data_IF_004974608885
#
_entry.id   IF_004974608885
#
_cell.length_a   1.000
_cell.length_b   1.000
_cell.length_c   1.000
_cell.angle_alpha   90.00
_cell.angle_beta   90.00
_cell.angle_gamma   90.00
#
_symmetry.space_group_name_H-M   'P 1'
#
loop_
_entity.id
_entity.type
_entity.pdbx_description
1 polymer ?
#
# COMPACT_ATOMS: atom_id res chain seq x y z
N UNK A 1 -21.31 -46.62 40.98
CA UNK A 1 -22.43 -47.26 39.90
C UNK A 1 -23.19 -46.18 38.59
N UNK A 2 -22.41 -45.99 37.92
CA UNK A 2 -22.80 -44.76 36.27
C UNK A 2 -23.74 -45.66 36.07
N UNK A 3 -24.69 -44.49 35.89
CA UNK A 3 -25.54 -44.89 34.77
C UNK A 3 -25.30 -43.99 33.76
N UNK A 4 -25.06 -44.39 32.48
CA UNK A 4 -24.87 -44.26 31.68
C UNK A 4 -26.48 -43.74 30.68
N UNK A 5 -27.14 -42.69 30.90
CA UNK A 5 -28.31 -42.62 29.88
C UNK A 5 -27.77 -41.14 28.91
N UNK A 6 -26.87 -41.39 27.87
CA UNK A 6 -26.41 -40.79 27.12
C UNK A 6 -27.84 -40.73 26.18
N UNK A 7 -28.38 -39.66 26.34
CA UNK A 7 -29.29 -39.20 25.37
C UNK A 7 -29.03 -38.59 23.83
N UNK A 8 -29.05 -39.65 22.70
CA UNK A 8 -28.27 -38.70 21.72
C UNK A 8 -28.95 -37.61 21.25
N UNK A 9 -30.43 -37.12 21.48
CA UNK A 9 -31.53 -36.73 21.08
C UNK A 9 -31.04 -35.20 21.70
N UNK A 10 -30.06 -34.85 23.05
CA UNK A 10 -29.77 -34.27 23.64
C UNK A 10 -28.34 -33.43 22.77
N UNK A 11 -27.53 -34.24 22.31
CA UNK A 11 -26.12 -33.71 22.14
C UNK A 11 -26.15 -33.28 20.42
N UNK A 12 -27.54 -33.58 19.91
CA UNK A 12 -27.77 -33.32 18.36
C UNK A 12 -28.35 -31.76 18.72
N UNK A 13 -29.63 -31.71 19.60
CA UNK A 13 -29.81 -30.16 19.88
C UNK A 13 -28.72 -29.36 20.38
N UNK A 14 -27.62 -30.07 21.40
CA UNK A 14 -26.42 -29.12 21.82
C UNK A 14 -25.43 -28.43 20.56
N UNK A 15 -25.62 -29.57 19.94
CA UNK A 15 -24.67 -29.08 18.29
C UNK A 15 -25.14 -28.26 17.60
N UNK A 16 -26.72 -28.14 17.37
CA UNK A 16 -27.81 -27.56 16.45
C UNK A 16 -27.56 -26.03 17.23
N UNK A 17 -27.88 -25.88 18.40
CA UNK A 17 -27.37 -24.34 19.38
C UNK A 17 -26.39 -24.05 19.16
N UNK A 18 -25.14 -24.81 18.92
CA UNK A 18 -23.54 -24.60 18.97
C UNK A 18 -23.76 -23.87 17.24
N UNK A 19 -24.04 -25.03 16.15
CA UNK A 19 -24.40 -24.42 14.91
C UNK A 19 -24.26 -23.06 14.38
N UNK A 20 -25.88 -22.65 15.51
CA UNK A 20 -27.28 -21.86 15.05
C UNK A 20 -25.79 -20.53 15.85
N UNK A 21 -25.22 -20.46 16.88
CA UNK A 21 -23.97 -19.50 17.42
C UNK A 21 -23.23 -19.51 17.04
N UNK A 22 -22.72 -20.60 16.15
CA UNK A 22 -21.55 -20.26 15.52
C UNK A 22 -21.54 -19.35 13.93
N UNK A 23 -22.55 -19.94 13.15
CA UNK A 23 -23.20 -18.50 12.17
C UNK A 23 -23.25 -17.85 12.43
N UNK A 24 -23.11 -17.04 13.70
CA UNK A 24 -23.60 -15.83 13.76
C UNK A 24 -22.35 -14.71 14.01
N UNK A 25 -21.16 -16.04 14.12
CA UNK A 25 -19.95 -15.33 14.50
C UNK A 25 -19.24 -15.83 13.22
N UNK A 26 -20.01 -16.27 12.04
CA UNK A 26 -19.18 -15.81 10.53
C UNK A 26 -18.95 -14.54 10.19
N UNK A 27 -19.68 -13.67 10.06
CA UNK A 27 -19.69 -12.22 9.48
C UNK A 27 -17.99 -11.85 9.80
N UNK A 28 -16.99 -11.74 9.02
CA UNK A 28 -16.19 -11.08 9.45
C UNK A 28 -16.39 -9.78 9.90
N UNK A 29 -16.25 -9.05 10.77
CA UNK A 29 -16.41 -7.30 11.15
C UNK A 29 -15.12 -6.85 10.84
N UNK A 30 -14.44 -7.24 9.85
CA UNK A 30 -13.54 -6.58 8.88
C UNK A 30 -13.94 -6.64 7.81
N UNK A 31 -14.55 -5.37 6.89
CA UNK A 31 -14.38 -5.49 5.33
C UNK A 31 -13.43 -5.25 5.09
N UNK A 32 -12.53 -6.09 4.75
CA UNK A 32 -11.19 -5.61 4.08
C UNK A 32 -12.04 -4.70 2.39
N UNK A 33 -11.97 -3.11 3.20
CA UNK A 33 -12.16 -2.39 2.10
C UNK A 33 -11.10 -2.08 1.10
N UNK A 34 -11.21 -2.62 -0.13
CA UNK A 34 -10.87 -2.78 -1.38
C UNK A 34 -9.85 -1.52 -1.45
N UNK A 35 -8.67 -1.47 -1.59
CA UNK A 35 -7.57 -0.37 -1.79
C UNK A 35 -8.33 0.25 -2.50
N UNK A 36 -8.65 1.90 -2.84
CA UNK A 36 -9.31 2.14 -3.67
C UNK A 36 -8.79 2.32 -5.45
N UNK A 37 -7.16 2.12 -5.43
CA UNK A 37 -6.60 1.62 -6.05
C UNK A 37 -6.69 0.76 -7.01
N UNK A 38 -8.15 -0.54 -6.31
CA UNK A 38 -7.85 -2.08 -6.92
C UNK A 38 -9.54 -1.97 -8.06
N UNK A 39 -10.16 -0.97 -7.39
CA UNK A 39 -11.38 -0.78 -8.02
C UNK A 39 -11.48 0.25 -8.66
N UNK A 40 -10.64 0.74 -9.38
CA UNK A 40 -10.55 1.20 -10.54
C UNK A 40 -9.84 0.14 -11.57
N UNK A 41 -11.23 -0.11 -12.32
CA UNK A 41 -10.94 -1.03 -13.60
C UNK A 41 -9.99 -0.57 -14.17
N UNK A 42 -8.46 -0.79 -14.20
CA UNK A 42 -7.46 -0.53 -15.01
C UNK A 42 -8.04 -1.22 -15.77
N UNK A 43 -8.45 -0.48 -17.32
CA UNK A 43 -8.34 -0.81 -18.89
C UNK A 43 -6.83 -1.39 -18.92
N UNK A 44 -6.50 -2.59 -18.61
CA UNK A 44 -5.38 -3.43 -18.81
C UNK A 44 -5.14 -3.39 -20.55
N UNK A 45 -5.84 -3.04 -21.64
CA UNK A 45 -5.71 -2.44 -22.80
C UNK A 45 -5.11 -1.57 -23.41
N UNK A 46 -4.79 -0.41 -22.09
CA UNK A 46 -3.53 0.46 -22.98
C UNK A 46 -2.34 0.48 -22.04
N UNK A 47 -0.95 -0.83 -22.61
CA UNK A 47 -0.23 -0.92 -22.02
C UNK A 47 0.77 0.35 -21.71
N UNK A 48 0.52 0.86 -20.33
CA UNK A 48 0.95 1.78 -19.61
C UNK A 48 2.61 1.92 -19.98
N UNK A 49 3.36 2.50 -20.77
CA UNK A 49 4.35 2.51 -21.39
C UNK A 49 5.35 2.80 -20.10
N UNK A 50 6.83 1.93 -19.48
CA UNK A 50 7.04 2.36 -18.96
C UNK A 50 7.76 3.33 -18.64
N UNK A 51 8.25 3.95 -19.94
CA UNK A 51 9.04 5.37 -20.24
C UNK A 51 7.67 7.13 -19.21
N UNK A 52 6.28 6.66 -19.60
CA UNK A 52 5.33 7.27 -19.08
C UNK A 52 5.34 7.22 -17.58
N UNK A 53 5.46 6.02 -17.26
CA UNK A 53 4.95 5.48 -15.80
C UNK A 53 6.20 6.06 -14.94
N UNK A 54 7.22 6.39 -15.47
CA UNK A 54 8.77 6.83 -15.11
C UNK A 54 8.64 8.01 -15.04
N UNK A 55 8.38 8.77 -15.93
CA UNK A 55 8.01 10.17 -16.37
C UNK A 55 7.66 10.92 -15.04
N UNK A 56 6.27 9.93 -15.29
CA UNK A 56 5.59 10.53 -14.10
C UNK A 56 5.81 10.54 -12.42
N UNK A 57 6.53 9.14 -12.25
CA UNK A 57 7.19 9.74 -10.96
C UNK A 57 8.75 10.25 -10.94
N UNK A 58 8.70 10.53 -11.90
CA UNK A 58 10.08 11.83 -11.78
C UNK A 58 9.18 13.37 -11.56
N UNK A 59 8.27 13.36 -12.11
CA UNK A 59 7.63 14.36 -11.87
C UNK A 59 7.25 14.86 -10.98
N UNK A 60 6.53 13.75 -10.11
CA UNK A 60 6.19 13.87 -8.58
C UNK A 60 7.71 14.19 -7.42
N UNK A 61 8.31 13.55 -7.95
CA UNK A 61 9.53 14.00 -7.02
C UNK A 61 10.14 15.24 -6.99
N UNK A 62 9.99 15.80 -7.82
CA UNK A 62 10.13 16.79 -8.29
C UNK A 62 9.22 18.34 -8.01
N UNK A 63 8.36 17.77 -7.58
CA UNK A 63 6.96 18.54 -7.47
C UNK A 63 7.61 18.32 -5.97
N UNK A 64 7.83 16.90 -5.00
CA UNK A 64 8.18 17.45 -3.39
C UNK A 64 9.28 18.34 -3.29
N UNK A 65 10.17 17.83 -3.87
CA UNK A 65 11.34 18.71 -3.67
C UNK A 65 11.31 20.21 -3.98
N UNK A 66 10.02 20.78 -5.06
CA UNK A 66 10.21 22.31 -4.83
C UNK A 66 8.79 22.76 -3.60
N UNK A 67 8.12 21.85 -3.30
CA UNK A 67 6.98 21.78 -2.15
C UNK A 67 8.50 22.16 -1.24
N UNK A 68 9.12 21.05 -1.00
CA UNK A 68 9.99 21.12 0.36
C UNK A 68 10.58 22.63 0.72
N UNK A 69 11.31 22.62 -0.68
CA UNK A 69 12.16 24.10 -1.24
C UNK A 69 11.08 25.38 -0.46
N UNK A 70 10.48 25.52 -1.32
CA UNK A 70 9.56 26.50 -0.82
C UNK A 70 9.25 26.58 0.87
N UNK A 71 9.12 25.70 1.38
CA UNK A 71 8.39 25.43 2.81
C UNK A 71 9.47 25.65 3.76
N UNK A 72 10.86 25.46 3.40
CA UNK A 72 12.16 25.77 4.02
C UNK A 72 12.51 27.35 3.62
N UNK A 73 12.33 27.65 2.60
CA UNK A 73 12.61 29.77 2.45
C UNK A 73 11.12 30.24 3.06
N UNK A 74 10.01 29.82 2.95
CA UNK A 74 8.95 30.57 3.19
C UNK A 74 9.55 30.50 5.19
N UNK A 75 10.04 29.34 5.70
CA UNK A 75 10.19 29.52 7.27
C UNK A 75 11.54 29.99 7.05
N UNK A 76 12.27 29.95 6.53
CA UNK A 76 13.92 30.71 7.02
C UNK A 76 13.37 32.42 6.74
N UNK A 77 12.55 32.60 5.57
CA UNK A 77 12.13 34.48 5.70
C UNK A 77 11.31 34.72 6.67
N UNK A 78 10.63 33.65 7.28
CA UNK A 78 9.74 34.15 8.08
C UNK A 78 8.24 34.63 7.70
N UNK A 79 7.91 34.13 6.66
CA UNK A 79 6.75 34.04 5.92
C UNK A 79 5.72 32.63 6.34
N UNK A 80 5.82 31.81 7.13
CA UNK A 80 5.88 30.45 8.17
C UNK A 80 6.20 30.20 9.50
N UNK A 81 5.76 29.94 10.46
CA UNK A 81 6.54 29.48 11.78
C UNK A 81 6.16 28.25 11.57
N UNK A 82 5.62 27.06 10.36
CA UNK A 82 5.84 26.05 10.35
C UNK A 82 6.74 25.20 9.97
N UNK A 83 7.61 25.04 10.70
CA UNK A 83 9.32 24.57 10.76
C UNK A 83 9.27 23.04 10.64
N UNK A 84 8.20 22.22 11.55
CA UNK A 84 7.75 20.89 11.20
C UNK A 84 7.08 20.56 10.39
N UNK A 85 6.35 20.84 9.25
CA UNK A 85 5.96 21.10 8.22
C UNK A 85 6.62 21.17 6.88
N UNK A 86 7.71 21.79 7.21
CA UNK A 86 8.84 22.24 6.61
C UNK A 86 9.77 20.72 6.87
N UNK A 87 9.92 20.48 7.56
CA UNK A 87 11.06 19.52 8.02
C UNK A 87 10.38 18.01 7.42
N UNK A 88 9.37 17.83 7.48
CA UNK A 88 8.51 16.72 7.11
C UNK A 88 8.66 16.82 5.55
N UNK A 89 8.51 18.10 4.93
CA UNK A 89 8.02 17.98 3.53
C UNK A 89 9.93 17.70 2.89
N UNK A 90 10.36 18.58 3.30
CA UNK A 90 11.81 17.73 3.30
C UNK A 90 12.47 16.20 3.19
N UNK A 91 12.07 15.49 4.50
CA UNK A 91 12.26 14.30 4.38
C UNK A 91 11.68 13.34 3.69
N UNK A 92 10.21 14.08 3.50
CA UNK A 92 9.29 13.24 1.85
C UNK A 92 10.46 13.53 0.80
N UNK A 93 10.67 14.63 0.69
CA UNK A 93 11.70 14.88 -0.79
C UNK A 93 12.59 13.96 -1.16
N UNK A 94 13.43 13.87 0.42
CA UNK A 94 14.76 12.75 0.47
C UNK A 94 13.95 11.47 -0.10
N UNK A 95 13.43 11.13 0.83
CA UNK A 95 13.09 9.73 0.55
C UNK A 95 12.60 8.89 -0.19
N UNK A 96 11.62 10.00 -1.59
CA UNK A 96 11.00 9.87 -2.78
C UNK A 96 12.11 10.13 -3.27
N UNK A 97 12.94 10.93 -3.62
CA UNK A 97 14.61 10.52 -4.47
C UNK A 97 15.45 9.50 -4.15
N UNK A 98 15.68 9.11 -3.01
CA UNK A 98 16.44 7.83 -2.55
C UNK A 98 15.46 6.07 -3.12
N UNK A 99 13.93 6.51 -2.62
CA UNK A 99 13.34 5.13 -4.03
C UNK A 99 13.67 5.40 -5.37
N UNK A 100 13.76 6.58 -5.96
CA UNK A 100 13.69 6.73 -7.50
C UNK A 100 15.59 6.27 -7.73
N UNK A 101 16.46 6.62 -6.85
CA UNK A 101 17.34 6.62 -7.37
C UNK A 101 17.49 4.66 -7.16
N UNK A 102 17.29 3.94 -6.21
CA UNK A 102 17.23 2.83 -6.52
C UNK A 102 16.12 2.29 -8.06
N UNK A 103 15.54 2.58 -8.10
CA UNK A 103 14.50 2.23 -9.41
C UNK A 103 15.46 2.76 -10.49
N UNK A 104 16.04 3.77 -10.39
CA UNK A 104 17.27 4.39 -11.72
C UNK A 104 18.31 3.24 -11.67
N UNK A 105 18.86 2.69 -10.84
CA UNK A 105 19.73 1.56 -11.37
C UNK A 105 19.58 0.37 -11.11
N UNK A 106 18.32 -0.10 -10.48
CA UNK A 106 17.75 -1.37 -11.21
C UNK A 106 17.33 -1.52 -12.61
N UNK A 107 16.89 -0.59 -13.08
CA UNK A 107 16.65 -0.25 -14.63
C UNK A 107 18.15 -0.29 -15.38
N UNK A 108 18.98 0.05 -14.98
CA UNK A 108 20.09 0.28 -15.70
C UNK A 108 20.81 -1.01 -15.60
N UNK A 109 20.84 -1.23 -14.52
CA UNK A 109 20.98 -3.10 -14.25
C UNK A 109 20.15 -4.30 -15.12
N UNK A 110 18.97 -3.76 -15.20
CA UNK A 110 18.33 -4.48 -16.12
C UNK A 110 18.42 -4.52 -17.38
N UNK A 111 18.52 -3.20 -18.28
CA UNK A 111 19.37 -2.98 -19.90
C UNK A 111 20.82 -3.72 -19.48
N UNK A 112 21.83 -3.31 -18.67
CA UNK A 112 22.93 -4.34 -18.55
C UNK A 112 23.06 -5.77 -19.06
N UNK A 113 21.93 -6.36 -18.26
CA UNK A 113 21.54 -7.48 -18.02
C UNK A 113 21.10 -8.49 -19.25
N UNK A 114 20.27 -7.38 -20.10
CA UNK A 114 19.58 -7.91 -21.32
C UNK A 114 20.78 -7.77 -22.36
N UNK A 115 21.51 -6.70 -22.38
CA UNK A 115 22.84 -7.19 -22.91
C UNK A 115 24.05 -7.88 -23.10
N UNK A 116 24.09 -8.37 -22.15
CA UNK A 116 24.76 -9.33 -21.64
C UNK A 116 24.20 -10.91 -21.81
N UNK A 117 23.22 -10.93 -21.85
CA UNK A 117 22.53 -12.34 -22.56
C UNK A 117 22.92 -12.92 -23.83
N UNK A 118 23.56 -14.00 -24.41
CA UNK A 118 24.34 -14.69 -25.35
C UNK A 118 22.97 -14.62 -26.34
N UNK A 119 22.34 -14.33 -27.24
CA UNK A 119 21.68 -15.40 -28.20
C UNK A 119 21.96 -16.78 -28.57
#
# INVERSE_FOLDING_TARGET
MNNLNTNPLSAEQLMLAKMDAMSVRATPDFVVSENPLDVQQLNLNEPMTFSKALTSVLNVVNEHQAIASTRMTDVETGKSDDLVGAMVASQKASLSFDALLQVRNKVVGAFDDIMKMPV
#
